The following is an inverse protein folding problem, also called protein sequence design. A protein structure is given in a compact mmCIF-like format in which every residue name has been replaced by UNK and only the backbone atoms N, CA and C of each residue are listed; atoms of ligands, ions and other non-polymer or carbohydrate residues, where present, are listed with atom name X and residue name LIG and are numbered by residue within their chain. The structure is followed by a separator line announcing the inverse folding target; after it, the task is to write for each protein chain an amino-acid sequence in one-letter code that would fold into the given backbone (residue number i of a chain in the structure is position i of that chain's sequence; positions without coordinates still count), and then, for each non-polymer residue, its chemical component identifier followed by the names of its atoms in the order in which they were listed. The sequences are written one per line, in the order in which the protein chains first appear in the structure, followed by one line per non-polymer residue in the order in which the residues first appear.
data_IF_339405655037
#
_entry.id   IF_339405655037
#
_cell.length_a   1.000
_cell.length_b   1.000
_cell.length_c   1.000
_cell.angle_alpha   90.00
_cell.angle_beta   90.00
_cell.angle_gamma   90.00
#
_symmetry.space_group_name_H-M   'P 1'
#
loop_
_entity.id
_entity.type
_entity.pdbx_description
1 polymer ?
#
# COMPACT_ATOMS: atom_id res chain seq x y z
N UNK A 1 -7.62 -4.56 10.76
CA UNK A 1 -8.45 -5.25 10.72
C UNK A 1 -8.38 -6.55 11.22
N UNK A 2 -9.60 -7.39 11.68
CA UNK A 2 -9.99 -8.58 11.40
C UNK A 2 -9.33 -9.34 10.27
N UNK A 3 -8.21 -10.87 10.53
CA UNK A 3 -8.03 -12.07 9.88
C UNK A 3 -8.03 -12.81 10.52
N UNK A 4 -8.55 -13.62 9.10
CA UNK A 4 -9.04 -15.28 9.47
C UNK A 4 -7.97 -15.96 8.96
N UNK A 5 -7.67 -17.31 9.72
CA UNK A 5 -7.46 -18.41 9.25
C UNK A 5 -7.49 -19.02 7.48
N UNK A 6 -8.66 -18.75 7.06
CA UNK A 6 -8.87 -18.76 5.99
C UNK A 6 -8.22 -18.27 4.92
N UNK A 7 -8.62 -16.74 5.23
CA UNK A 7 -7.87 -15.76 4.96
C UNK A 7 -5.90 -15.76 4.19
N UNK A 8 -5.42 -16.52 5.40
CA UNK A 8 -4.18 -16.76 5.39
C UNK A 8 -3.75 -17.76 4.83
N UNK A 9 -4.40 -18.99 5.01
CA UNK A 9 -4.43 -20.34 4.39
C UNK A 9 -4.30 -19.91 2.41
N UNK A 10 -5.49 -19.00 1.91
CA UNK A 10 -5.59 -18.62 0.90
C UNK A 10 -4.46 -17.84 0.19
N UNK A 11 -3.50 -16.59 1.11
CA UNK A 11 -2.76 -15.65 0.18
C UNK A 11 -1.33 -17.13 0.09
N UNK A 12 -1.33 -17.76 1.04
CA UNK A 12 -0.10 -18.36 1.04
C UNK A 12 0.27 -19.23 0.56
N UNK A 13 -1.15 -20.67 0.25
CA UNK A 13 -0.80 -21.45 -0.37
C UNK A 13 -0.71 -20.70 -2.09
N UNK A 14 -1.48 -20.02 -2.30
CA UNK A 14 -1.69 -19.28 -3.67
C UNK A 14 -0.33 -18.74 -4.09
N UNK A 15 0.44 -17.74 -3.01
CA UNK A 15 2.37 -17.53 -2.95
C UNK A 15 2.95 -18.69 -3.44
N UNK A 16 2.68 -19.66 -3.06
CA UNK A 16 4.05 -20.67 -2.66
C UNK A 16 3.69 -21.61 -4.08
N UNK A 17 2.34 -21.91 -4.31
CA UNK A 17 2.43 -22.30 -6.21
C UNK A 17 2.76 -21.27 -7.00
N UNK A 18 2.71 -20.09 -6.79
CA UNK A 18 2.52 -19.20 -7.88
C UNK A 18 3.98 -18.52 -7.85
N UNK A 19 4.73 -18.63 -7.06
CA UNK A 19 6.22 -18.22 -6.93
C UNK A 19 7.59 -19.65 -7.00
N UNK A 20 6.61 -20.53 -6.47
CA UNK A 20 7.33 -22.19 -6.88
C UNK A 20 8.42 -22.09 -5.48
N UNK A 21 7.76 -21.73 -4.28
CA UNK A 21 8.47 -21.54 -2.95
C UNK A 21 8.42 -23.22 -2.59
N UNK A 22 10.07 -23.53 -2.54
CA UNK A 22 10.17 -24.77 -1.82
C UNK A 22 11.06 -24.93 -0.69
N UNK A 23 11.40 -26.22 -0.17
CA UNK A 23 11.73 -26.13 1.19
C UNK A 23 13.55 -26.17 0.57
N UNK A 24 14.07 -25.73 -0.35
CA UNK A 24 15.04 -25.23 -0.80
C UNK A 24 15.49 -23.84 -0.87
N UNK A 25 14.22 -23.58 -0.41
CA UNK A 25 13.96 -22.21 -0.69
C UNK A 25 14.13 -21.16 0.44
N UNK A 26 14.72 -20.17 0.51
CA UNK A 26 14.96 -18.78 1.53
C UNK A 26 14.09 -17.58 1.69
N UNK A 27 13.54 -17.47 3.00
CA UNK A 27 12.73 -15.57 2.61
C UNK A 27 13.52 -14.94 3.34
N UNK A 28 13.76 -13.97 2.44
CA UNK A 28 14.61 -12.51 3.75
C UNK A 28 13.72 -11.74 3.59
N UNK A 29 12.96 -11.79 5.31
CA UNK A 29 12.02 -10.78 5.91
C UNK A 29 12.26 -9.37 5.90
N UNK A 30 11.92 -8.66 5.12
CA UNK A 30 11.95 -6.96 5.25
C UNK A 30 11.54 -6.15 5.75
N UNK A 31 10.20 -6.80 5.41
CA UNK A 31 8.67 -5.85 6.07
C UNK A 31 8.57 -6.14 7.45
N UNK A 32 8.45 -5.31 8.03
CA UNK A 32 7.56 -5.08 9.48
C UNK A 32 6.32 -6.12 9.74
N UNK A 33 6.86 -6.53 10.79
CA UNK A 33 5.60 -7.44 11.34
C UNK A 33 4.27 -7.01 11.27
N UNK A 34 3.96 -5.49 11.69
CA UNK A 34 2.92 -5.04 11.78
C UNK A 34 2.23 -5.20 10.14
N UNK A 35 2.98 -5.05 9.38
CA UNK A 35 2.55 -4.71 7.94
C UNK A 35 1.91 -6.58 7.46
N UNK A 36 0.69 -6.17 6.97
CA UNK A 36 -0.22 -7.79 6.39
C UNK A 36 0.72 -8.18 5.45
N UNK A 37 1.58 -7.92 4.51
CA UNK A 37 2.68 -8.38 4.13
C UNK A 37 3.69 -9.20 4.38
N UNK A 38 3.61 -9.34 5.79
CA UNK A 38 4.40 -10.50 6.75
C UNK A 38 3.95 -11.70 6.89
N UNK A 39 2.40 -11.83 6.30
CA UNK A 39 1.81 -13.30 6.25
C UNK A 39 2.22 -13.87 5.51
N UNK A 40 2.80 -13.83 4.05
CA UNK A 40 2.87 -14.70 3.29
C UNK A 40 4.32 -14.98 3.61
N UNK A 41 5.52 -13.77 3.78
CA UNK A 41 7.12 -14.33 4.20
C UNK A 41 6.73 -14.84 5.51
N UNK A 42 6.47 -15.00 6.52
CA UNK A 42 6.50 -15.31 7.77
C UNK A 42 5.99 -17.04 7.26
N UNK A 43 4.65 -17.39 6.82
CA UNK A 43 3.90 -18.33 6.60
C UNK A 43 4.37 -19.52 5.35
N UNK A 44 5.22 -18.55 4.47
CA UNK A 44 5.53 -19.67 3.41
C UNK A 44 6.75 -20.21 3.39
N UNK A 45 7.77 -20.58 3.80
CA UNK A 45 8.65 -21.24 4.27
C UNK A 45 7.85 -22.03 5.23
N UNK A 46 7.51 -21.88 6.27
CA UNK A 46 6.23 -22.95 7.58
C UNK A 46 5.47 -24.01 6.62
N UNK A 47 4.89 -23.83 5.56
CA UNK A 47 4.06 -24.77 4.76
C UNK A 47 5.08 -25.81 3.78
N UNK A 48 6.03 -24.75 3.08
CA UNK A 48 6.99 -25.20 2.41
C UNK A 48 7.99 -26.63 3.16
N UNK A 49 8.30 -26.41 4.31
CA UNK A 49 10.05 -26.80 4.83
C UNK A 49 11.09 -25.80 4.55
N UNK A 50 10.72 -24.75 3.49
CA UNK A 50 11.61 -24.04 3.67
C UNK A 50 12.49 -22.93 5.02
N UNK A 51 13.01 -22.25 4.81
CA UNK A 51 14.04 -21.17 5.83
C UNK A 51 13.26 -19.65 5.87
N UNK A 52 13.64 -19.19 7.04
CA UNK A 52 13.34 -17.72 7.24
C UNK A 52 14.25 -17.02 7.85
N UNK A 53 14.84 -15.81 7.19
CA UNK A 53 16.17 -15.11 8.44
C UNK A 53 15.06 -13.34 8.35
N UNK A 54 14.96 -13.09 8.93
CA UNK A 54 14.34 -11.75 9.53
C UNK A 54 15.62 -10.67 9.15
N UNK A 55 15.06 -9.89 8.40
CA UNK A 55 16.22 -8.42 8.30
C UNK A 55 16.55 -7.44 9.41
N UNK A 56 17.48 -7.38 10.06
CA UNK A 56 18.03 -6.40 10.95
C UNK A 56 17.59 -5.20 10.37
N UNK A 57 16.64 -4.42 11.57
CA UNK A 57 16.16 -2.85 10.97
C UNK A 57 16.99 -1.93 10.31
N UNK A 58 18.29 -1.76 11.20
CA UNK A 58 19.59 -1.04 11.31
C UNK A 58 20.23 -0.92 9.44
N UNK A 59 19.75 -2.03 8.56
CA UNK A 59 20.60 -2.26 7.58
C UNK A 59 19.41 -2.58 6.49
N UNK A 60 17.70 -2.21 6.35
CA UNK A 60 16.89 -2.40 5.89
C UNK A 60 17.02 -1.36 4.49
N UNK A 61 17.18 -0.32 5.11
CA UNK A 61 17.40 1.23 4.12
C UNK A 61 19.18 1.13 3.18
N UNK A 62 19.93 0.69 4.03
CA UNK A 62 21.37 0.54 2.97
C UNK A 62 21.12 -0.99 2.15
N UNK A 63 21.40 -0.22 1.09
CA UNK A 63 21.11 -1.78 -0.18
C UNK A 63 22.05 -2.41 -0.11
N UNK A 64 23.57 -1.99 0.29
CA UNK A 64 24.92 -2.94 0.43
C UNK A 64 24.44 -3.87 1.39
N UNK A 65 24.77 -3.31 2.68
CA UNK A 65 24.32 -4.29 3.51
C UNK A 65 23.16 -5.22 3.40
N UNK A 66 22.14 -4.52 2.84
CA UNK A 66 20.85 -5.64 2.79
C UNK A 66 20.94 -6.91 1.90
N UNK A 67 22.12 -6.44 0.91
CA UNK A 67 22.54 -7.49 -0.13
C UNK A 67 23.09 -8.65 0.19
N UNK A 68 24.39 -8.17 0.73
CA UNK A 68 25.48 -8.82 2.17
C UNK A 68 24.88 -9.82 2.75
N UNK A 69 23.60 -9.39 3.75
CA UNK A 69 23.40 -10.36 4.30
C UNK A 69 22.34 -11.18 3.56
N UNK A 70 21.52 -11.15 2.40
CA UNK A 70 20.78 -11.85 1.80
C UNK A 70 22.09 -13.04 1.03
N UNK A 71 23.12 -12.46 0.35
CA UNK A 71 24.07 -13.23 -0.10
C UNK A 71 24.49 -14.40 1.01
N UNK A 72 24.39 -13.94 2.01
CA UNK A 72 25.01 -14.79 3.48
C UNK A 72 24.41 -15.68 3.94
N UNK A 73 23.09 -15.32 3.96
CA UNK A 73 22.05 -16.11 4.39
C UNK A 73 21.22 -16.94 2.98
N UNK A 74 21.87 -16.59 1.76
CA UNK A 74 21.19 -17.32 0.73
C UNK A 74 19.87 -16.94 0.64
N UNK A 75 19.59 -15.65 0.85
CA UNK A 75 17.56 -15.75 0.57
C UNK A 75 17.48 -15.56 -0.63
N UNK A 76 16.42 -16.57 -1.28
CA UNK A 76 16.28 -16.68 -2.44
C UNK A 76 15.05 -15.37 -2.87
N UNK A 77 13.86 -15.36 -1.83
CA UNK A 77 12.79 -14.67 -1.77
C UNK A 77 12.73 -13.64 -0.57
N UNK A 78 12.34 -12.21 -1.31
CA UNK A 78 12.05 -10.74 -0.29
C UNK A 78 11.14 -10.67 -0.75
N UNK A 79 10.17 -9.49 -0.09
CA UNK A 79 9.29 -8.53 -0.58
C UNK A 79 9.97 -7.41 0.29
N UNK A 80 10.02 -6.19 -0.53
CA UNK A 80 10.37 -4.87 -0.15
C UNK A 80 9.40 -3.79 -0.96
N UNK A 81 9.40 -2.57 -0.11
CA UNK A 81 8.56 -1.52 -0.90
C UNK A 81 8.86 -1.41 -2.31
N UNK A 82 7.83 -1.12 -3.14
CA UNK A 82 8.11 -0.54 -4.43
C UNK A 82 9.62 0.51 -4.96
N UNK A 83 9.32 1.05 -4.02
CA UNK A 83 10.99 2.53 -4.08
C UNK A 83 11.65 1.49 -3.71
N UNK A 84 12.24 0.78 -2.75
CA UNK A 84 13.79 0.50 -1.99
C UNK A 84 13.74 -0.54 -2.82
N UNK A 85 12.61 -1.46 -3.39
CA UNK A 85 13.27 -2.65 -4.31
C UNK A 85 13.50 -2.40 -5.19
N UNK A 86 12.85 -1.54 -6.25
CA UNK A 86 12.96 -0.59 -7.56
C UNK A 86 14.93 -0.48 -7.63
N UNK A 87 15.38 0.77 -6.30
CA UNK A 87 16.91 1.05 -6.18
C UNK A 87 17.32 -0.07 -5.88
N UNK A 88 17.02 -1.63 -4.91
CA UNK A 88 17.39 -2.41 -5.19
C UNK A 88 17.91 -3.44 -6.43
N UNK A 89 16.69 -3.42 -7.34
CA UNK A 89 16.38 -4.55 -8.23
C UNK A 89 17.85 -3.49 -9.38
N UNK A 90 17.79 -2.49 -9.95
CA UNK A 90 18.23 -1.90 -10.25
C UNK A 90 19.85 -1.03 -10.23
N UNK A 91 20.12 -1.60 -8.67
CA UNK A 91 21.88 -1.27 -8.55
C UNK A 91 22.65 -2.56 -9.32
N UNK A 92 22.78 -3.45 -9.88
CA UNK A 92 23.73 -4.47 -10.50
C UNK A 92 24.29 -5.01 -9.75
N UNK A 93 24.08 -5.24 -8.01
CA UNK A 93 24.76 -5.72 -7.55
C UNK A 93 24.50 -7.58 -7.88
N UNK A 94 25.47 -8.22 -7.69
CA UNK A 94 25.37 -9.80 -7.59
C UNK A 94 24.31 -10.04 -6.30
N UNK A 95 23.44 -10.62 -6.55
CA UNK A 95 22.38 -11.15 -5.30
C UNK A 95 22.05 -12.84 -5.61
N UNK A 96 21.76 -13.26 -4.21
CA UNK A 96 21.15 -14.57 -4.11
C UNK A 96 19.58 -14.68 -4.65
N UNK A 97 18.87 -13.73 -4.67
CA UNK A 97 17.50 -13.48 -4.71
C UNK A 97 16.97 -13.71 -5.86
N UNK A 98 16.00 -14.76 -6.10
CA UNK A 98 15.43 -15.41 -7.59
C UNK A 98 14.12 -14.58 -7.65
N UNK A 99 13.50 -14.36 -6.37
CA UNK A 99 12.37 -13.84 -7.05
C UNK A 99 12.19 -12.59 -5.65
N UNK A 100 11.87 -11.41 -6.35
CA UNK A 100 11.88 -9.47 -5.77
C UNK A 100 10.35 -9.53 -5.49
N UNK A 101 9.61 -9.62 -4.61
CA UNK A 101 8.26 -9.12 -4.82
C UNK A 101 7.97 -7.83 -3.73
N UNK A 102 6.72 -6.51 -4.96
CA UNK A 102 6.74 -5.32 -4.71
C UNK A 102 5.71 -4.71 -4.17
N UNK A 103 5.01 -4.09 -3.73
CA UNK A 103 4.04 -3.52 -3.30
C UNK A 103 3.98 -2.07 -2.53
N UNK A 104 2.86 -1.67 -2.53
CA UNK A 104 2.67 -0.61 -1.50
C UNK A 104 2.16 -0.04 -2.47
N UNK A 105 3.28 0.51 -3.40
CA UNK A 105 3.13 1.92 -4.54
C UNK A 105 3.34 1.71 -5.97
N UNK A 106 3.10 2.86 -6.96
CA UNK A 106 3.06 1.87 -8.28
C UNK A 106 4.47 1.64 -8.70
N UNK A 107 5.03 0.75 -8.85
CA UNK A 107 6.17 0.18 -9.75
C UNK A 107 6.84 1.15 -10.28
N UNK A 108 6.30 1.43 -11.58
CA UNK A 108 6.95 2.15 -13.42
C UNK A 108 7.20 1.25 -13.68
N UNK A 109 8.49 1.90 -14.28
CA UNK A 109 9.51 1.29 -15.31
C UNK A 109 10.40 0.64 -14.26
N UNK A 110 10.72 -0.61 -14.57
CA UNK A 110 12.11 -1.32 -13.88
C UNK A 110 13.02 -1.98 -14.81
N UNK A 111 14.10 -2.27 -14.59
CA UNK A 111 15.45 -2.43 -15.16
C UNK A 111 16.29 -3.13 -14.44
N UNK A 112 15.54 -4.38 -14.02
CA UNK A 112 15.76 -5.55 -13.24
C UNK A 112 16.80 -6.46 -14.19
N UNK A 113 17.74 -6.87 -13.98
CA UNK A 113 18.76 -8.07 -14.31
C UNK A 113 17.59 -9.55 -14.66
N UNK A 114 17.71 -10.25 -15.60
CA UNK A 114 17.32 -11.74 -15.98
C UNK A 114 16.88 -12.44 -14.64
N UNK A 115 18.12 -12.40 -13.66
CA UNK A 115 18.18 -13.07 -13.13
C UNK A 115 16.99 -13.01 -11.49
N UNK A 116 16.60 -11.57 -11.71
CA UNK A 116 15.39 -11.24 -10.44
C UNK A 116 14.47 -11.75 -11.46
N UNK A 117 13.40 -12.02 -10.82
CA UNK A 117 12.04 -12.42 -11.33
C UNK A 117 11.32 -11.25 -10.69
N UNK A 118 10.95 -10.10 -10.98
CA UNK A 118 10.00 -8.82 -10.34
C UNK A 118 8.37 -9.34 -9.94
N UNK A 119 7.97 -9.83 -9.05
CA UNK A 119 7.09 -9.78 -8.74
C UNK A 119 6.03 -8.12 -7.85
N UNK A 120 4.74 -8.02 -8.93
CA UNK A 120 4.29 -6.69 -8.37
C UNK A 120 2.50 -7.35 -7.83
N UNK A 121 2.46 -7.03 -6.40
CA UNK A 121 1.45 -7.62 -6.12
C UNK A 121 0.35 -6.17 -5.20
N UNK A 122 -0.84 -6.43 -6.03
CA UNK A 122 -1.78 -5.36 -5.04
C UNK A 122 -2.57 -5.91 -4.15
N UNK A 123 -3.08 -5.42 -3.29
CA UNK A 123 -4.06 -5.85 -1.94
C UNK A 123 -4.15 -4.51 -0.60
N UNK A 124 -5.03 -4.20 -0.40
CA UNK A 124 -5.73 -3.83 0.83
C UNK A 124 -5.81 -4.79 1.91
N UNK A 125 -5.48 -4.44 3.25
CA UNK A 125 -5.40 -5.10 4.00
C UNK A 125 -6.60 -5.75 4.23
N UNK A 126 -8.11 -5.35 4.18
CA UNK A 126 -9.42 -6.00 4.43
C UNK A 126 -9.35 -7.02 3.45
N UNK A 127 -8.71 -7.16 2.54
CA UNK A 127 -8.48 -8.50 1.69
C UNK A 127 -7.19 -9.03 1.70
N UNK A 128 -6.49 -9.11 2.60
CA UNK A 128 -5.02 -9.47 3.08
C UNK A 128 -4.22 -9.27 2.30
N UNK A 129 -3.43 -8.68 2.21
CA UNK A 129 -2.23 -8.80 1.52
C UNK A 129 -2.21 -8.44 -0.04
N UNK A 130 -2.32 -9.80 -0.92
CA UNK A 130 -2.29 -9.72 -1.83
C UNK A 130 -3.63 -10.17 -2.74
N UNK A 131 -4.14 -9.26 -3.26
CA UNK A 131 -5.59 -9.48 -3.69
C UNK A 131 -5.11 -9.53 -5.79
N UNK A 132 -4.63 -8.83 -6.34
CA UNK A 132 -4.15 -9.05 -7.64
C UNK A 132 -2.44 -9.32 -7.56
N UNK A 133 -1.98 -9.90 -8.51
CA UNK A 133 -0.40 -10.41 -8.57
C UNK A 133 0.25 -10.60 -10.10
N UNK A 134 1.43 -9.60 -10.48
CA UNK A 134 1.58 -10.03 -12.49
C UNK A 134 3.06 -10.22 -11.79
N UNK A 135 3.85 -11.00 -12.55
CA UNK A 135 5.37 -11.14 -13.27
C UNK A 135 5.71 -9.39 -13.71
N UNK A 136 5.99 -8.60 -13.06
CA UNK A 136 6.54 -7.50 -13.56
C UNK A 136 8.01 -7.86 -15.35
N UNK A 137 7.47 -7.92 -16.17
CA UNK A 137 8.91 -7.86 -17.20
C UNK A 137 8.62 -6.13 -18.16
N UNK A 138 9.98 -6.23 -18.74
CA UNK A 138 10.20 -5.02 -19.06
C UNK A 138 9.19 -4.69 -20.90
N UNK A 139 7.86 -5.26 -20.55
CA UNK A 139 6.89 -5.12 -21.39
C UNK A 139 5.87 -4.51 -20.98
N UNK A 140 5.64 -4.67 -19.24
CA UNK A 140 4.27 -4.50 -18.91
C UNK A 140 3.57 -3.05 -18.99
N UNK A 141 2.85 -3.04 -18.92
CA UNK A 141 2.10 -1.40 -18.87
C UNK A 141 2.18 -1.12 -17.60
N UNK A 142 2.58 0.05 -17.89
CA UNK A 142 2.86 0.75 -16.26
C UNK A 142 1.77 1.41 -15.60
N UNK A 143 0.76 0.90 -15.66
CA UNK A 143 -0.29 0.56 -14.70
C UNK A 143 -1.16 -0.18 -14.50
N UNK A 144 -0.43 -1.55 -14.62
CA UNK A 144 -1.24 -2.66 -14.31
C UNK A 144 -0.95 -3.38 -12.87
N UNK A 145 -1.58 -3.57 -12.32
CA UNK A 145 -1.97 -4.66 -11.03
C UNK A 145 -2.60 -6.16 -10.64
N UNK A 146 -1.39 -6.22 -12.55
CA UNK A 146 -1.74 -7.92 -12.82
C UNK A 146 -3.38 -8.21 -12.67
N UNK A 147 -3.85 -9.81 -12.38
CA UNK A 147 -4.99 -10.61 -12.25
C UNK A 147 -5.52 -10.89 -10.99
N UNK A 148 -6.11 -11.20 -10.72
CA UNK A 148 -6.69 -11.96 -9.31
C UNK A 148 -6.25 -12.85 -9.37
N UNK A 149 -5.58 -13.24 -7.71
CA UNK A 149 -5.28 -14.53 -7.03
C UNK A 149 -6.08 -15.20 -7.12
N UNK A 150 -5.75 -17.07 -6.75
CA UNK A 150 -6.98 -17.80 -6.83
C UNK A 150 -8.21 -17.85 -5.40
N UNK A 151 -9.45 -18.06 -6.17
CA UNK A 151 -10.35 -17.67 -4.72
C UNK A 151 -10.96 -16.12 -4.18
N UNK A 152 -10.16 -15.21 -5.25
CA UNK A 152 -10.28 -13.90 -5.08
C UNK A 152 -11.09 -13.48 -6.24
N UNK A 153 -12.30 -12.23 -6.34
CA UNK A 153 -12.66 -12.03 -6.97
C UNK A 153 -12.99 -10.27 -7.18
N UNK A 154 -12.79 -9.36 -8.54
CA UNK A 154 -13.07 -8.28 -8.41
C UNK A 154 -14.17 -7.71 -9.40
N UNK A 155 -14.74 -6.81 -9.01
CA UNK A 155 -15.62 -5.91 -9.88
C UNK A 155 -15.13 -4.80 -10.10
N UNK A 156 -15.43 -3.92 -11.05
CA UNK A 156 -15.38 -2.75 -11.58
C UNK A 156 -16.77 -2.06 -11.62
N UNK A 157 -17.25 -0.85 -10.72
CA UNK A 157 -18.37 -0.54 -10.59
C UNK A 157 -18.63 0.71 -10.83
N UNK A 158 -19.45 1.09 -11.43
CA UNK A 158 -20.02 2.89 -11.20
C UNK A 158 -20.65 3.10 -9.61
N UNK A 159 -21.19 4.44 -9.56
CA UNK A 159 -21.68 4.75 -8.17
C UNK A 159 -23.07 4.49 -8.02
N UNK A 160 -23.44 3.58 -9.25
CA UNK A 160 -24.63 3.31 -8.76
C UNK A 160 -24.22 1.20 -8.45
N UNK A 161 -23.33 0.57 -8.62
CA UNK A 161 -22.95 -0.34 -8.20
C UNK A 161 -23.61 -1.41 -9.52
N UNK A 162 -23.60 -0.85 -10.70
CA UNK A 162 -23.30 -1.81 -11.89
C UNK A 162 -22.03 -2.00 -12.73
N UNK A 163 -21.54 -2.89 -13.07
CA UNK A 163 -20.74 -3.38 -13.38
C UNK A 163 -20.07 -2.23 -14.76
N UNK A 164 -19.06 -1.54 -14.55
CA UNK A 164 -18.52 -0.44 -16.22
C UNK A 164 -18.21 -1.79 -17.22
N UNK A 165 -18.21 -0.82 -18.37
CA UNK A 165 -18.05 -2.08 -19.59
C UNK A 165 -16.35 -1.91 -19.28
N UNK A 166 -15.72 -2.93 -20.75
CA UNK A 166 -14.65 -2.89 -20.64
C UNK A 166 -13.62 -2.24 -21.37
N UNK A 167 -12.43 -1.71 -20.50
CA UNK A 167 -11.72 -0.83 -20.41
C UNK A 167 -12.58 0.96 -19.45
N UNK A 168 -13.26 1.07 -19.33
CA UNK A 168 -13.99 1.57 -18.58
C UNK A 168 -13.50 2.06 -17.07
N UNK A 169 -13.60 3.38 -16.29
CA UNK A 169 -13.40 3.23 -15.04
C UNK A 169 -14.24 3.35 -14.65
N UNK A 170 -13.57 2.18 -13.27
CA UNK A 170 -15.00 2.00 -12.25
C UNK A 170 -13.97 1.76 -10.67
N UNK A 171 -14.81 2.20 -9.62
CA UNK A 171 -14.18 1.59 -8.39
C UNK A 171 -14.28 0.06 -8.35
N UNK A 172 -13.25 -0.19 -7.71
CA UNK A 172 -12.59 -1.84 -7.34
C UNK A 172 -13.59 -1.99 -6.21
N UNK A 173 -14.47 -3.15 -6.26
CA UNK A 173 -14.48 -4.25 -4.85
C UNK A 173 -14.64 -5.41 -5.42
N UNK A 174 -13.69 -6.19 -4.14
CA UNK A 174 -13.23 -7.21 -3.94
C UNK A 174 -14.08 -8.05 -3.25
N UNK A 175 -14.10 -9.56 -3.62
CA UNK A 175 -14.43 -10.81 -2.36
C UNK A 175 -14.22 -11.77 -3.32
N UNK A 176 -14.18 -12.81 -1.73
CA UNK A 176 -13.58 -13.87 -2.15
C UNK A 176 -12.79 -14.34 -0.86
N UNK A 177 -12.27 -15.48 -0.58
CA UNK A 177 -11.82 -16.36 0.58
C UNK A 177 -10.49 -15.46 1.62
N UNK A 178 -10.25 -14.03 1.12
CA UNK A 178 -9.61 -13.40 1.79
C UNK A 178 -10.38 -12.30 2.30
N UNK A 179 -11.74 -11.94 1.85
CA UNK A 179 -11.76 -11.03 2.44
C UNK A 179 -12.30 -11.34 3.95
N UNK A 180 -11.90 -10.28 4.15
CA UNK A 180 -11.47 -9.90 5.93
C UNK A 180 -13.20 -10.13 6.78
N UNK A 181 -13.63 -10.14 8.42
CA UNK A 181 -14.40 -9.95 8.68
C UNK A 181 -14.91 -8.59 9.26
N UNK A 182 -13.93 -7.94 8.99
CA UNK A 182 -14.25 -6.21 9.41
C UNK A 182 -13.28 -5.34 10.21
N UNK A 183 -13.30 -5.04 10.99
CA UNK A 183 -12.33 -4.05 11.82
C UNK A 183 -12.32 -4.52 13.13
N UNK A 184 -11.80 -4.16 14.29
CA UNK A 184 -11.79 -4.73 15.25
C UNK A 184 -12.61 -3.48 16.22
N UNK A 185 -13.59 -3.08 16.72
CA UNK A 185 -14.24 -2.38 17.31
C UNK A 185 -14.86 -1.19 17.16
N UNK A 186 -14.85 -1.27 15.31
CA UNK A 186 -15.27 -0.49 14.31
C UNK A 186 -16.49 -0.65 13.51
N UNK A 187 -17.29 -0.71 14.00
CA UNK A 187 -19.04 -1.57 13.24
C UNK A 187 -19.08 -0.31 12.52
N UNK A 188 -19.10 0.88 12.26
CA UNK A 188 -19.06 1.63 11.50
C UNK A 188 -18.79 1.65 9.89
N UNK A 189 -17.25 1.89 10.29
CA UNK A 189 -16.36 1.41 9.27
C UNK A 189 -16.14 0.31 8.50
N UNK A 190 -17.17 -0.79 9.26
CA UNK A 190 -17.37 -2.13 8.79
C UNK A 190 -18.43 -1.58 7.68
N UNK A 191 -19.53 -1.26 8.24
CA UNK A 191 -20.48 -1.20 7.36
C UNK A 191 -20.86 -0.61 6.25
N UNK A 192 -19.87 0.60 6.37
CA UNK A 192 -19.44 1.63 5.40
C UNK A 192 -18.47 0.99 4.13
N UNK A 193 -17.93 0.10 4.57
CA UNK A 193 -16.62 -0.74 3.67
C UNK A 193 -17.38 -2.18 3.18
N UNK A 194 -17.70 -2.91 4.05
CA UNK A 194 -18.43 -3.83 3.55
C UNK A 194 -19.98 -4.13 3.31
N UNK A 195 -20.17 -4.53 2.31
CA UNK A 195 -21.48 -4.76 1.56
C UNK A 195 -22.48 -6.35 1.41
N UNK A 196 -22.89 -6.96 0.81
CA UNK A 196 -23.81 -7.90 0.52
C UNK A 196 -23.64 -7.70 -0.70
N UNK A 197 -23.09 -9.44 -1.40
CA UNK A 197 -22.46 -9.13 -2.85
C UNK A 197 -23.77 -9.08 -3.83
N UNK A 198 -24.06 -8.68 -4.65
CA UNK A 198 -25.17 -8.73 -5.47
C UNK A 198 -25.34 -9.40 -6.71
N UNK A 199 -23.59 -10.08 -7.43
CA UNK A 199 -23.36 -10.36 -8.18
C UNK A 199 -22.82 -11.85 -8.11
N UNK A 200 -22.79 -12.35 -6.92
CA UNK A 200 -22.49 -13.73 -6.48
C UNK A 200 -22.94 -14.14 -5.05
N UNK A 201 -23.76 -15.10 -4.89
CA UNK A 201 -24.52 -14.98 -3.57
C UNK A 201 -23.57 -17.10 -3.24
N UNK A 202 -22.20 -17.42 -4.15
CA UNK A 202 -21.65 -18.40 -3.58
C UNK A 202 -20.96 -18.44 -2.06
N UNK A 203 -20.79 -19.39 -1.50
CA UNK A 203 -20.47 -19.60 -0.44
C UNK A 203 -18.85 -18.82 -0.31
N UNK A 204 -18.72 -17.88 0.49
CA UNK A 204 -17.28 -17.28 0.37
C UNK A 204 -17.32 -15.84 -0.36
N UNK A 205 -18.05 -15.50 -1.54
CA UNK A 205 -18.30 -14.93 -2.47
C UNK A 205 -19.63 -13.76 -1.66
N UNK A 206 -20.51 -14.10 -1.10
CA UNK A 206 -21.63 -13.23 -0.32
C UNK A 206 -21.40 -11.80 -0.19
N UNK A 207 -20.15 -11.07 0.28
CA UNK A 207 -19.69 -9.94 0.70
C UNK A 207 -18.77 -9.30 -0.50
N UNK A 208 -18.55 -8.18 -0.80
CA UNK A 208 -17.49 -7.07 -1.36
C UNK A 208 -17.16 -6.21 -0.67
N UNK A 209 -15.98 -5.98 -0.40
CA UNK A 209 -15.44 -4.91 0.09
C UNK A 209 -15.21 -3.85 -0.95
N UNK A 210 -15.32 -2.29 -0.38
CA UNK A 210 -15.28 -1.56 -1.09
C UNK A 210 -13.97 -0.60 -1.10
N UNK A 211 -13.00 -0.60 -1.87
CA UNK A 211 -11.19 -0.76 -1.73
C UNK A 211 -11.18 1.05 -1.97
N UNK A 212 -12.17 1.70 -2.57
CA UNK A 212 -11.98 2.86 -2.76
C UNK A 212 -10.97 3.34 -4.23
N UNK A 213 -10.64 2.39 -4.72
CA UNK A 213 -9.47 2.42 -5.43
C UNK A 213 -10.28 2.45 -6.75
N UNK A 214 -9.99 3.32 -7.83
CA UNK A 214 -10.43 3.57 -9.28
C UNK A 214 -9.81 2.73 -10.21
N UNK A 215 -9.97 1.59 -11.03
CA UNK A 215 -8.93 1.04 -11.95
C UNK A 215 -9.82 0.53 -13.40
N UNK A 216 -9.54 0.30 -13.79
CA UNK A 216 -9.86 -0.79 -15.60
C UNK A 216 -9.56 -1.93 -15.70
N UNK A 217 -9.94 -2.48 -16.37
CA UNK A 217 -9.49 -3.67 -17.06
C UNK A 217 -8.44 -3.16 -18.05
N UNK A 218 -7.56 -3.80 -18.51
CA UNK A 218 -6.64 -3.36 -20.02
C UNK A 218 -7.02 -4.70 -21.02
N UNK A 219 -6.63 -4.08 -21.89
CA UNK A 219 -6.87 -5.12 -23.08
C UNK A 219 -6.30 -6.70 -23.14
N UNK A 220 -5.24 -7.16 -22.05
CA UNK A 220 -4.91 -8.01 -21.74
C UNK A 220 -5.50 -8.47 -20.67
N UNK A 221 -6.92 -8.19 -20.01
CA UNK A 221 -7.42 -9.05 -18.98
C UNK A 221 -6.64 -8.54 -17.65
N UNK A 222 -5.74 -7.67 -17.84
CA UNK A 222 -5.25 -7.76 -16.12
C UNK A 222 -5.71 -6.20 -15.89
N UNK A 223 -6.07 -5.80 -14.49
CA UNK A 223 -6.19 -4.62 -14.02
C UNK A 223 -5.42 -3.55 -13.90
N UNK A 224 -5.86 -2.33 -14.58
CA UNK A 224 -4.86 -0.96 -14.29
C UNK A 224 -5.33 0.10 -13.56
N UNK A 225 -4.40 0.56 -12.33
CA UNK A 225 -4.57 1.65 -11.27
C UNK A 225 -4.88 2.98 -11.81
N UNK A 226 -6.21 3.44 -11.61
CA UNK A 226 -5.98 4.95 -12.07
C UNK A 226 -5.69 6.16 -11.04
N UNK A 227 -6.26 5.03 -9.77
CA UNK A 227 -5.53 6.42 -8.63
C UNK A 227 -6.98 6.36 -7.25
N UNK A 228 -7.26 7.23 -6.36
CA UNK A 228 -8.35 6.89 -5.47
C UNK A 228 -8.98 7.62 -5.45
N UNK A 229 -10.90 7.47 -4.92
CA UNK A 229 -11.96 8.26 -4.80
C UNK A 229 -11.95 9.02 -3.43
N UNK A 230 -11.44 8.71 -2.34
CA UNK A 230 -11.67 9.63 -1.35
C UNK A 230 -10.56 10.07 -1.15
N UNK A 231 -9.22 10.34 -1.60
CA UNK A 231 -8.55 11.26 -1.44
C UNK A 231 -7.24 10.40 -0.38
N UNK A 232 -7.42 9.18 -0.16
CA UNK A 232 -6.34 8.30 0.97
C UNK A 232 -5.20 8.38 0.01
N UNK A 233 -4.16 8.54 0.58
CA UNK A 233 -2.31 8.49 -0.23
C UNK A 233 -1.57 7.40 0.36
N UNK A 234 -0.81 6.71 -0.35
CA UNK A 234 -0.22 6.13 -0.39
C UNK A 234 1.50 6.95 -0.04
N UNK A 235 2.14 6.94 1.57
CA UNK A 235 2.96 7.76 1.75
C UNK A 235 4.42 6.67 2.06
N UNK A 236 5.54 6.24 1.04
CA UNK A 236 6.32 5.78 1.53
C UNK A 236 5.94 4.31 1.41
N UNK A 237 5.05 3.66 0.65
CA UNK A 237 4.19 3.03 0.48
C UNK A 237 3.75 2.31 1.63
N UNK A 238 2.79 3.49 2.61
CA UNK A 238 2.18 2.80 3.65
C UNK A 238 0.64 4.04 3.20
N UNK A 239 -0.39 2.77 4.04
CA UNK A 239 -1.95 3.75 3.26
C UNK A 239 -2.13 4.83 4.48
N UNK A 240 -2.08 5.92 3.92
CA UNK A 240 -2.47 7.40 4.86
C UNK A 240 -3.76 7.74 4.56
N UNK A 241 -4.66 8.18 6.11
CA UNK A 241 -5.71 9.11 5.62
C UNK A 241 -5.38 10.59 6.04
N UNK A 242 -4.98 11.22 5.37
CA UNK A 242 -5.29 12.64 5.22
C UNK A 242 -5.79 13.29 6.39
N UNK A 243 -7.19 13.02 6.83
CA UNK A 243 -7.97 13.71 7.94
C UNK A 243 -7.26 12.98 9.19
N UNK A 244 -6.71 11.88 9.39
CA UNK A 244 -5.75 11.52 10.38
C UNK A 244 -5.09 12.25 11.00
N UNK A 245 -4.05 12.49 9.87
CA UNK A 245 -2.91 13.56 10.09
C UNK A 245 -3.33 15.00 10.54
N UNK A 246 -4.44 15.53 9.81
CA UNK A 246 -5.24 16.40 10.03
C UNK A 246 -5.47 16.43 11.77
N UNK A 247 -6.18 15.51 11.93
CA UNK A 247 -6.73 15.12 13.37
C UNK A 247 -5.89 15.39 13.96
N UNK A 248 -5.01 14.89 14.20
CA UNK A 248 -3.58 15.01 15.08
C UNK A 248 -3.02 15.66 15.26
N UNK A 249 -2.82 17.11 14.03
CA UNK A 249 -2.45 18.18 14.12
C UNK A 249 -3.32 19.41 14.86
N UNK A 250 -4.80 18.75 14.36
CA UNK A 250 -5.71 19.72 15.01
C UNK A 250 -6.06 19.87 16.91
N UNK A 251 -5.69 18.28 17.37
CA UNK A 251 -5.72 18.26 18.62
C UNK A 251 -4.49 19.06 19.37
N UNK A 252 -3.27 19.77 18.80
CA UNK A 252 -2.67 20.53 19.35
C UNK A 252 -3.32 21.81 19.58
N UNK A 253 -2.86 23.04 21.06
CA UNK A 253 -3.75 23.82 21.57
C UNK A 253 -3.58 25.14 20.82
N UNK A 254 -2.49 25.00 19.95
CA UNK A 254 -1.81 26.25 18.81
C UNK A 254 -2.35 26.12 17.95
N UNK A 255 -3.15 25.71 17.29
CA UNK A 255 -3.67 25.46 16.13
C UNK A 255 -5.34 25.28 15.90
N UNK A 256 -5.62 26.36 15.10
CA UNK A 256 -6.81 26.56 14.77
C UNK A 256 -7.54 26.31 13.55
N UNK A 257 -6.68 25.52 12.30
CA UNK A 257 -7.27 25.01 11.83
C UNK A 257 -5.89 24.47 11.25
N UNK A 258 -6.51 23.28 10.19
CA UNK A 258 -5.75 22.38 9.31
C UNK A 258 -5.67 21.53 8.13
N UNK A 259 -5.28 21.79 7.12
CA UNK A 259 -5.55 20.62 5.97
C UNK A 259 -4.07 20.14 5.70
N UNK A 260 -4.34 18.93 5.42
CA UNK A 260 -3.20 18.19 4.78
C UNK A 260 -3.67 17.57 3.67
N UNK A 261 -2.50 18.09 2.65
CA UNK A 261 -2.34 17.26 1.37
C UNK A 261 -1.25 16.71 0.69
N UNK A 262 -0.88 16.26 -0.30
CA UNK A 262 0.13 15.52 -0.88
C UNK A 262 1.18 16.25 -1.93
N UNK A 263 2.13 16.37 -1.87
CA UNK A 263 3.19 16.78 -2.67
C UNK A 263 4.02 15.48 -3.71
N UNK A 264 4.30 15.83 -4.70
CA UNK A 264 5.20 14.83 -5.23
C UNK A 264 6.48 15.62 -5.48
N UNK A 265 7.02 14.66 -5.08
CA UNK A 265 8.22 14.63 -4.93
C UNK A 265 9.62 13.93 -4.95
N UNK A 266 10.41 13.41 -6.18
CA UNK A 266 11.42 12.83 -7.10
C UNK A 266 9.94 11.60 -7.12
N UNK A 267 9.22 11.52 -7.59
CA UNK A 267 8.22 10.81 -7.98
C UNK A 267 7.58 9.84 -6.48
N UNK A 268 7.84 10.35 -5.18
CA UNK A 268 7.17 9.77 -4.10
C UNK A 268 5.98 10.89 -3.23
N UNK A 269 5.06 10.59 -2.90
CA UNK A 269 3.98 11.50 -2.28
C UNK A 269 4.51 12.00 -1.04
N UNK A 270 4.57 13.38 -0.87
CA UNK A 270 5.06 13.44 0.55
C UNK A 270 4.11 14.11 0.81
N UNK A 271 3.93 14.29 2.20
CA UNK A 271 2.54 15.46 2.99
C UNK A 271 3.05 16.51 3.54
N UNK A 272 1.99 17.35 3.44
CA UNK A 272 2.21 18.78 3.31
C UNK A 272 0.97 19.15 4.20
N UNK A 273 1.33 19.89 5.69
CA UNK A 273 0.61 20.64 6.68
C UNK A 273 0.33 21.94 6.10
N UNK A 274 -0.73 22.19 5.94
CA UNK A 274 -1.22 23.78 5.53
C UNK A 274 -1.77 24.07 7.22
N UNK A 275 -1.55 25.27 8.26
CA UNK A 275 -1.94 25.17 8.84
C UNK A 275 -2.34 26.51 9.71
N UNK A 276 -2.67 26.92 10.13
CA UNK A 276 -3.50 28.49 10.66
C UNK A 276 -3.07 28.39 12.37
N UNK A 277 -2.26 28.88 13.04
CA UNK A 277 -1.95 29.20 14.49
C UNK A 277 -2.68 30.43 15.05
N UNK A 278 -2.46 30.47 16.30
CA UNK A 278 -2.71 31.37 16.92
C UNK A 278 -1.55 31.69 17.71
N UNK A 279 -0.04 31.64 17.28
CA UNK A 279 0.78 31.91 17.91
C UNK A 279 1.67 32.77 16.76
N UNK A 280 3.06 32.71 17.72
CA UNK A 280 4.19 33.51 16.52
C UNK A 280 5.27 32.46 16.10
N UNK A 281 4.95 31.28 16.49
CA UNK A 281 5.72 30.11 15.89
C UNK A 281 5.65 30.80 13.89
N UNK A 282 6.84 30.08 13.07
CA UNK A 282 7.09 29.99 12.36
C UNK A 282 7.81 29.33 11.31
N UNK A 283 8.29 29.25 10.07
CA UNK A 283 9.25 28.71 9.99
C UNK A 283 9.89 27.01 9.95
N UNK A 284 10.99 26.90 10.41
CA UNK A 284 11.95 25.69 11.37
C UNK A 284 10.75 25.33 12.40
N UNK A 285 10.72 26.66 13.42
CA UNK A 285 9.84 26.76 14.52
C UNK A 285 8.96 25.13 14.82
N UNK A 286 7.81 26.42 13.97
CA UNK A 286 6.86 25.62 13.72
C UNK A 286 6.71 24.32 12.73
N UNK A 287 7.10 24.23 12.39
CA UNK A 287 7.84 22.53 11.60
C UNK A 287 8.46 21.76 12.47
N UNK A 288 8.88 21.90 13.10
CA UNK A 288 9.27 21.02 14.74
C UNK A 288 8.82 20.49 14.94
N UNK A 289 7.86 21.89 15.56
CA UNK A 289 6.97 21.78 16.67
C UNK A 289 5.68 20.75 16.39
N UNK A 290 5.30 20.73 14.72
CA UNK A 290 4.21 19.98 14.33
C UNK A 290 4.63 18.60 14.22
N UNK A 291 6.33 18.77 13.71
CA UNK A 291 6.36 17.14 13.18
C UNK A 291 6.58 16.29 14.71
N UNK A 292 7.38 16.96 15.52
CA UNK A 292 7.82 16.43 16.81
C UNK A 292 6.09 15.72 17.23
N UNK A 293 5.38 16.39 17.45
CA UNK A 293 3.84 16.48 18.03
C UNK A 293 3.51 15.17 17.36
N UNK A 294 3.26 15.28 16.03
CA UNK A 294 2.60 14.03 15.41
C UNK A 294 3.86 12.34 15.57
N UNK A 295 5.47 13.40 15.41
CA UNK A 295 5.78 12.17 15.58
C UNK A 295 5.74 11.11 17.07
N UNK A 296 5.30 11.90 17.65
CA UNK A 296 4.65 11.54 19.61
C UNK A 296 4.03 10.98 19.33
N UNK A 297 2.84 10.72 18.76
CA UNK A 297 1.64 10.16 18.42
C UNK A 297 1.17 9.20 17.60
N UNK A 298 1.58 9.44 16.48
CA UNK A 298 1.73 8.79 15.17
C UNK A 298 2.75 8.39 14.24
N UNK A 299 2.49 6.87 13.46
CA UNK A 299 3.90 6.55 13.00
C UNK A 299 4.59 7.39 11.72
N UNK A 300 5.94 7.55 11.53
CA UNK A 300 6.61 7.80 11.63
C UNK A 300 6.14 8.67 9.95
N UNK A 301 5.84 7.70 9.16
CA UNK A 301 5.42 7.92 7.71
C UNK A 301 4.08 8.63 7.80
N UNK A 302 3.39 9.24 8.93
CA UNK A 302 2.60 9.92 9.08
C UNK A 302 2.98 11.32 9.34
N UNK A 303 4.23 11.59 9.42
CA UNK A 303 4.87 12.76 9.57
C UNK A 303 4.77 13.79 8.41
N UNK A 304 4.34 15.18 8.48
CA UNK A 304 4.30 15.90 7.48
C UNK A 304 5.97 16.09 6.98
N UNK A 305 6.00 16.08 5.20
CA UNK A 305 8.22 16.62 5.06
C UNK A 305 7.65 18.15 4.98
N UNK A 306 6.87 18.59 5.31
CA UNK A 306 6.44 20.09 4.77
C UNK A 306 5.33 20.65 5.81
N UNK A 307 5.68 21.91 5.95
CA UNK A 307 4.42 22.90 6.81
C UNK A 307 4.79 23.99 6.38
N UNK A 308 3.40 24.56 6.16
CA UNK A 308 3.25 25.68 5.28
C UNK A 308 2.04 26.83 6.51
N UNK A 309 2.67 27.90 6.90
CA UNK A 309 1.40 28.29 7.68
C UNK A 309 0.93 29.38 6.46
N UNK A 310 -0.58 29.36 7.69
CA UNK A 310 -1.55 30.31 6.72
C UNK A 310 -2.50 31.23 7.43
N UNK A 311 -2.59 32.28 6.72
CA UNK A 311 -3.88 33.07 7.78
C UNK A 311 -4.68 32.61 7.53
N UNK A 312 -5.67 32.19 6.71
CA UNK A 312 -6.45 31.16 6.47
C UNK A 312 -6.60 30.12 5.61
N UNK A 313 -6.86 29.09 5.63
CA UNK A 313 -7.37 27.73 4.79
C UNK A 313 -8.77 28.22 3.89
N UNK A 314 -7.94 28.56 2.31
CA UNK A 314 -8.80 28.69 1.33
C UNK A 314 -9.90 27.93 0.92
N UNK A 315 -11.25 28.19 1.25
CA UNK A 315 -12.45 27.40 0.97
C UNK A 315 -12.93 28.05 -0.79
N UNK A 316 -13.39 26.65 -1.29
CA UNK A 316 -14.26 26.62 -2.17
C UNK A 316 -15.77 27.45 -2.23
N UNK A 317 -16.30 27.79 -3.30
CA UNK A 317 -17.98 28.62 -3.32
C UNK A 317 -18.81 27.55 -2.53
N UNK A 318 -18.62 25.97 -2.29
CA UNK A 318 -19.05 25.13 -1.22
C UNK A 318 -18.75 24.94 -0.42
N UNK A 319 -17.65 25.91 0.38
CA UNK A 319 -17.03 25.50 1.59
C UNK A 319 -15.98 24.37 2.04
N UNK A 320 -15.57 24.03 1.19
CA UNK A 320 -14.81 22.95 0.84
C UNK A 320 -13.35 23.87 1.16
N UNK A 321 -12.55 22.89 1.17
CA UNK A 321 -10.72 23.38 0.95
C UNK A 321 -11.21 23.70 -0.67
N UNK A 322 -10.04 24.68 -0.93
CA UNK A 322 -9.98 24.93 -2.24
C UNK A 322 -7.94 24.65 -2.39
N UNK A 323 -8.24 23.30 -3.38
CA UNK A 323 -6.55 22.71 -3.13
C UNK A 323 -6.16 23.43 -3.84
N UNK A 324 -6.21 24.21 -5.17
CA UNK A 324 -5.98 25.16 -6.48
C UNK A 324 -5.75 26.17 -5.53
N UNK A 325 -6.15 27.22 -4.29
CA UNK A 325 -5.45 28.20 -3.78
C UNK A 325 -4.62 28.04 -2.68
N UNK A 326 -4.05 26.59 -2.79
CA UNK A 326 -3.29 25.98 -1.48
C UNK A 326 -1.65 26.63 -2.33
N UNK A 327 -1.08 26.90 -1.67
CA UNK A 327 0.78 27.43 -1.72
C UNK A 327 1.10 26.08 -2.25
N UNK A 328 2.27 26.20 -3.36
CA UNK A 328 2.97 25.32 -4.21
C UNK A 328 4.07 24.72 -2.77
#
# INVERSE_FOLDING_TARGET
VLVTRKAINNCVSWYVDESNFTSSDVYGMHCSYVFDMHVHALYSPVISGGSLYVVPEDIRLDLKALNDYYVEHGCTHTYITSQVGKLFAESGMETTIKLLCFGGMKLGELNAPDSIGPFESYGPSENLAISTSIFANKRMHHSSIGRFISNVKGYVLDKELRRVPLGAVGELYLAGSQLTPGYLNRNEEKDNAFFDNPFDDKKGYERIYKTGDMVRFLPDGTLGIVGRRDGQVKVRGNRVELTEVESSIRSMENVEDVTVQTTINNGNNELVAYVVINNDLDGDELKDSICDYVNAHKPEYMVPSYVVKLDAIPLNVNGKVDKCALPD
#
